data_IF_928043236531
#
_entry.id   IF_928043236531
#
_cell.length_a   1.000
_cell.length_b   1.000
_cell.length_c   1.000
_cell.angle_alpha   90.00
_cell.angle_beta   90.00
_cell.angle_gamma   90.00
#
_symmetry.space_group_name_H-M   'P 1'
#
loop_
_entity.id
_entity.type
_entity.pdbx_description
1 polymer ?
#
# COMPACT_ATOMS: atom_id res chain seq x y z
N UNK A 1 12.16 3.13 -27.73
CA UNK A 1 10.86 2.94 -27.10
C UNK A 1 10.87 3.76 -25.92
N UNK A 2 9.91 4.61 -26.13
CA UNK A 2 9.67 5.53 -24.94
C UNK A 2 8.66 4.97 -23.70
N UNK A 3 8.85 5.65 -22.21
CA UNK A 3 7.58 5.84 -21.44
C UNK A 3 6.66 5.37 -21.92
N UNK A 4 6.10 6.43 -22.77
CA UNK A 4 4.58 6.50 -23.06
C UNK A 4 4.57 5.24 -24.14
N UNK A 5 5.09 4.67 -24.45
CA UNK A 5 4.98 3.36 -25.00
C UNK A 5 4.10 2.19 -24.31
N UNK A 6 4.92 2.58 -22.79
CA UNK A 6 4.24 1.37 -21.86
C UNK A 6 3.44 1.70 -20.95
N UNK A 7 3.14 3.14 -20.84
CA UNK A 7 2.32 3.10 -19.36
C UNK A 7 0.49 3.59 -20.73
N UNK A 8 -0.05 2.89 -19.91
CA UNK A 8 -1.77 3.09 -20.61
C UNK A 8 -2.30 4.08 -19.16
N UNK A 9 -2.79 4.83 -19.63
CA UNK A 9 -3.76 6.07 -17.94
C UNK A 9 -5.34 6.33 -18.80
N UNK A 10 -6.09 6.05 -18.24
CA UNK A 10 -7.43 6.32 -18.23
C UNK A 10 -7.84 7.62 -19.09
N UNK A 11 -8.82 7.94 -19.89
CA UNK A 11 -8.66 9.37 -20.57
C UNK A 11 -9.11 10.17 -18.73
N UNK A 12 -9.92 9.86 -17.90
CA UNK A 12 -10.43 10.59 -16.58
C UNK A 12 -9.26 11.16 -16.36
N UNK A 13 -8.06 10.05 -15.42
CA UNK A 13 -7.03 10.46 -15.05
C UNK A 13 -5.66 11.32 -15.76
N UNK A 14 -5.87 10.87 -17.15
CA UNK A 14 -5.00 12.05 -18.18
C UNK A 14 -5.30 13.24 -17.97
N UNK A 15 -7.05 13.24 -18.28
CA UNK A 15 -7.60 14.92 -17.91
C UNK A 15 -7.30 15.32 -16.47
N UNK A 16 -7.45 14.79 -15.21
CA UNK A 16 -7.32 14.85 -14.28
C UNK A 16 -6.06 15.78 -13.33
N UNK A 17 -5.13 14.89 -13.94
CA UNK A 17 -3.63 15.18 -14.14
C UNK A 17 -3.17 16.29 -15.28
N UNK A 18 -3.38 16.38 -16.11
CA UNK A 18 -3.56 18.02 -16.89
C UNK A 18 -4.39 18.91 -16.11
N UNK A 19 -5.19 19.02 -15.39
CA UNK A 19 -6.01 19.88 -14.82
C UNK A 19 -5.43 20.15 -13.24
N UNK A 20 -4.34 19.50 -13.36
CA UNK A 20 -4.07 19.63 -11.69
C UNK A 20 -4.61 18.88 -10.69
N UNK A 21 -5.74 18.63 -11.06
CA UNK A 21 -6.64 17.54 -9.75
C UNK A 21 -5.92 16.31 -8.76
N UNK A 22 -6.66 16.34 -7.80
CA UNK A 22 -5.82 15.33 -6.90
C UNK A 22 -6.46 13.88 -7.65
N UNK A 23 -5.46 13.02 -7.45
CA UNK A 23 -5.46 11.63 -7.84
C UNK A 23 -4.62 10.96 -6.70
N UNK A 24 -5.70 9.53 -6.65
CA UNK A 24 -4.87 8.54 -5.64
C UNK A 24 -4.54 7.58 -6.06
N UNK A 25 -3.66 7.00 -6.16
CA UNK A 25 -3.41 5.41 -6.95
C UNK A 25 -3.28 4.68 -5.90
N UNK A 26 -3.88 2.94 -6.10
CA UNK A 26 -4.33 1.94 -5.86
C UNK A 26 -3.55 0.69 -6.07
N UNK A 27 -3.41 -0.26 -4.67
CA UNK A 27 -2.97 -1.62 -5.26
C UNK A 27 -3.79 -2.25 -5.95
N UNK A 28 -2.89 -3.59 -6.64
CA UNK A 28 -4.18 -4.26 -6.71
C UNK A 28 -3.56 -5.76 -6.52
N UNK A 29 -2.62 -5.97 -5.78
CA UNK A 29 -2.44 -7.00 -4.77
C UNK A 29 -3.08 -7.46 -3.70
N UNK A 30 -3.71 -6.51 -3.65
CA UNK A 30 -5.05 -6.54 -1.99
C UNK A 30 -6.24 -7.16 -3.06
N UNK A 31 -6.29 -6.72 -4.35
CA UNK A 31 -7.62 -7.65 -4.79
C UNK A 31 -7.23 -9.20 -5.08
N UNK A 32 -5.86 -9.14 -5.93
CA UNK A 32 -5.71 -10.49 -6.47
C UNK A 32 -5.14 -11.73 -5.38
N UNK A 33 -4.76 -11.38 -4.36
CA UNK A 33 -3.74 -12.01 -3.32
C UNK A 33 -3.97 -11.92 -1.98
N UNK A 34 -5.02 -10.64 -1.71
CA UNK A 34 -5.62 -10.20 -0.56
C UNK A 34 -7.13 -10.92 -0.34
N UNK A 35 -7.44 -10.91 -0.99
CA UNK A 35 -9.16 -11.10 -0.89
C UNK A 35 -9.59 -11.89 -1.59
N UNK A 36 -10.56 -13.16 -1.21
CA UNK A 36 -11.45 -13.88 -2.30
C UNK A 36 -12.27 -12.98 -3.17
N UNK A 37 -13.24 -14.16 -4.10
CA UNK A 37 -13.40 -13.56 -4.92
C UNK A 37 -14.58 -14.10 -4.45
N UNK A 38 -16.41 -12.65 -4.24
CA UNK A 38 -16.64 -11.98 -5.11
C UNK A 38 -16.11 -10.67 -4.09
N UNK A 39 -15.95 -11.23 -2.69
CA UNK A 39 -15.77 -9.94 -1.84
C UNK A 39 -15.02 -8.98 -2.64
N UNK A 40 -13.67 -9.06 -2.97
CA UNK A 40 -12.66 -8.38 -3.86
C UNK A 40 -12.94 -7.42 -4.98
N UNK A 41 -14.65 -7.70 -5.40
CA UNK A 41 -15.03 -6.60 -6.36
C UNK A 41 -15.71 -5.99 -5.23
N UNK A 42 -16.39 -5.83 -4.69
CA UNK A 42 -16.69 -5.38 -3.43
C UNK A 42 -15.99 -3.93 -2.73
N UNK A 43 -14.99 -4.70 -2.74
CA UNK A 43 -13.90 -4.08 -1.94
C UNK A 43 -13.56 -2.78 -3.02
N UNK A 44 -12.73 -3.56 -3.99
CA UNK A 44 -12.22 -2.41 -4.92
C UNK A 44 -13.40 -1.06 -5.64
N UNK A 45 -14.63 -1.48 -5.71
CA UNK A 45 -15.48 -0.14 -5.74
C UNK A 45 -15.81 0.43 -4.77
N UNK A 46 -15.73 -0.10 -3.84
CA UNK A 46 -16.32 0.89 -2.13
C UNK A 46 -14.53 1.68 -1.92
N UNK A 47 -13.56 1.00 -2.52
CA UNK A 47 -12.58 1.78 -1.79
C UNK A 47 -12.35 3.40 -2.79
N UNK A 48 -12.53 2.58 -4.83
CA UNK A 48 -12.94 4.09 -5.61
C UNK A 48 -13.92 4.70 -5.16
N UNK A 49 -14.78 4.81 -4.83
CA UNK A 49 -16.00 5.28 -4.54
C UNK A 49 -15.72 6.31 -3.13
N UNK A 50 -15.01 5.99 -2.00
CA UNK A 50 -14.16 6.18 -1.17
C UNK A 50 -13.36 7.93 -1.85
N UNK A 51 -12.59 7.51 -2.54
CA UNK A 51 -11.83 8.26 -2.95
C UNK A 51 -12.33 9.35 -3.92
N UNK A 52 -13.44 9.41 -4.90
CA UNK A 52 -14.24 10.16 -5.08
C UNK A 52 -14.93 10.53 -4.54
N UNK A 53 -15.75 10.92 -3.27
CA UNK A 53 -16.41 11.08 -2.57
C UNK A 53 -15.94 12.29 -1.54
N UNK A 54 -14.10 11.82 -1.59
CA UNK A 54 -13.47 13.13 -0.53
C UNK A 54 -12.64 13.71 -1.83
N UNK A 55 -13.58 13.92 -3.14
CA UNK A 55 -12.91 14.56 -4.27
C UNK A 55 -11.74 14.74 -4.81
N UNK A 56 -10.93 13.50 -4.45
CA UNK A 56 -10.16 12.63 -5.70
C UNK A 56 -10.44 11.59 -6.28
N UNK A 57 -9.29 11.42 -7.77
CA UNK A 57 -9.63 10.33 -8.69
C UNK A 57 -8.71 9.27 -8.09
N UNK A 58 -9.86 8.25 -8.21
CA UNK A 58 -8.74 6.71 -7.84
C UNK A 58 -8.27 6.20 -8.93
N UNK A 59 -6.74 5.90 -8.84
CA UNK A 59 -6.33 4.98 -10.10
C UNK A 59 -5.68 3.97 -9.91
N UNK A 60 -6.84 3.04 -10.23
CA UNK A 60 -6.24 1.58 -9.56
C UNK A 60 -5.13 1.02 -10.31
N UNK A 61 -3.82 0.58 -10.00
CA UNK A 61 -3.10 -0.16 -10.91
C UNK A 61 -2.64 -1.31 -11.13
N UNK A 62 -2.38 -1.72 -12.41
CA UNK A 62 -1.52 -3.09 -12.89
C UNK A 62 -0.62 -3.34 -13.73
N UNK A 63 -0.50 -4.37 -14.27
CA UNK A 63 0.35 -4.71 -15.26
C UNK A 63 -0.63 -5.50 -16.20
N UNK A 64 -0.94 -5.53 -17.53
CA UNK A 64 -1.53 -6.20 -18.39
C UNK A 64 -1.19 -5.58 -20.13
N UNK A 65 -1.16 -6.85 -20.55
CA UNK A 65 -0.60 -7.07 -22.11
C UNK A 65 0.57 -5.71 -22.66
N UNK A 66 1.66 -5.88 -21.58
CA UNK A 66 2.60 -5.26 -21.58
C UNK A 66 2.55 -4.14 -21.01
N UNK A 67 1.31 -3.67 -20.56
CA UNK A 67 1.53 -2.14 -20.38
C UNK A 67 1.70 -2.09 -19.05
N UNK A 68 1.86 -0.60 -18.40
CA UNK A 68 1.35 -0.61 -16.94
C UNK A 68 0.09 -0.03 -16.96
N UNK A 69 -0.76 0.14 -16.38
CA UNK A 69 -1.92 0.70 -15.89
C UNK A 69 -2.05 1.48 -14.58
N UNK A 70 -2.69 2.68 -15.43
CA UNK A 70 -3.53 3.60 -14.37
C UNK A 70 -4.89 3.93 -14.42
N UNK A 71 -5.70 3.19 -13.70
CA UNK A 71 -7.00 2.82 -13.76
C UNK A 71 -7.06 1.89 -14.60
N UNK A 72 -8.14 1.01 -14.35
CA UNK A 72 -8.81 -0.28 -14.69
C UNK A 72 -10.59 0.01 -15.32
N UNK A 73 -10.24 0.05 -16.23
CA UNK A 73 -11.87 -0.25 -16.33
C UNK A 73 -12.80 -1.53 -16.03
N UNK A 74 -14.44 -1.93 -15.98
CA UNK A 74 -14.39 -2.75 -15.16
C UNK A 74 -14.33 -4.18 -15.58
N UNK A 75 -13.58 -4.53 -16.79
CA UNK A 75 -13.46 -5.95 -17.07
C UNK A 75 -12.26 -5.82 -17.35
N UNK A 76 -10.57 -5.22 -16.99
CA UNK A 76 -9.81 -5.44 -16.55
C UNK A 76 -9.53 -5.40 -14.58
N UNK A 77 -10.47 -4.88 -14.05
CA UNK A 77 -10.77 -4.78 -12.91
C UNK A 77 -11.38 -5.96 -12.44
N UNK A 78 -12.02 -6.67 -12.85
CA UNK A 78 -12.99 -7.96 -12.70
C UNK A 78 -11.88 -9.15 -13.30
N UNK A 79 -10.57 -8.78 -14.22
CA UNK A 79 -9.74 -9.92 -14.10
C UNK A 79 -8.80 -9.58 -12.95
N UNK A 80 -8.04 -8.87 -12.82
CA UNK A 80 -7.41 -8.64 -11.40
C UNK A 80 -8.25 -9.49 -10.10
N UNK A 81 -9.67 -9.37 -9.92
CA UNK A 81 -10.36 -10.01 -9.16
C UNK A 81 -10.27 -11.36 -9.03
N UNK A 82 -10.55 -11.93 -9.88
CA UNK A 82 -10.35 -13.54 -10.55
C UNK A 82 -9.52 -13.98 -9.97
N UNK A 83 -8.47 -13.00 -10.40
CA UNK A 83 -6.87 -14.08 -10.04
C UNK A 83 -6.16 -14.89 -10.60
N UNK A 84 -7.24 -15.65 -11.74
CA UNK A 84 -6.63 -16.51 -12.81
C UNK A 84 -5.27 -16.01 -13.68
N UNK A 85 -4.19 -16.67 -13.26
CA UNK A 85 -2.93 -16.56 -14.10
C UNK A 85 -2.46 -14.87 -13.81
N UNK A 86 -2.67 -14.18 -12.59
CA UNK A 86 -2.54 -12.80 -11.75
C UNK A 86 -0.86 -12.90 -11.39
N UNK A 87 -0.32 -12.81 -11.26
CA UNK A 87 1.20 -12.92 -10.63
C UNK A 87 1.55 -11.57 -9.92
N UNK A 88 1.90 -11.38 -8.78
CA UNK A 88 2.42 -10.36 -7.60
C UNK A 88 3.30 -10.15 -7.75
N UNK A 89 3.78 -8.44 -8.73
CA UNK A 89 4.50 -8.40 -9.19
C UNK A 89 5.26 -7.13 -8.43
N UNK A 90 6.45 -7.37 -7.97
CA UNK A 90 7.37 -6.76 -7.25
C UNK A 90 8.51 -5.60 -8.42
N UNK A 91 8.73 -4.44 -7.53
CA UNK A 91 10.26 -3.56 -8.50
C UNK A 91 11.03 -5.17 -9.88
N UNK A 92 11.62 -6.08 -9.51
CA UNK A 92 11.91 -6.98 -10.02
C UNK A 92 11.30 -7.53 -11.39
N UNK A 93 10.04 -7.86 -10.89
CA UNK A 93 9.32 -8.55 -12.04
C UNK A 93 8.77 -7.65 -12.68
N UNK A 94 8.54 -6.18 -12.70
CA UNK A 94 8.05 -5.15 -13.70
C UNK A 94 8.35 -5.78 -15.08
N UNK A 95 10.20 -5.25 -15.32
CA UNK A 95 10.22 -5.73 -16.92
C UNK A 95 10.13 -6.84 -17.68
N UNK A 96 10.00 -7.73 -16.95
CA UNK A 96 9.37 -9.49 -16.87
C UNK A 96 8.31 -9.15 -17.74
N UNK A 97 7.34 -8.73 -16.57
CA UNK A 97 6.25 -8.94 -17.16
C UNK A 97 5.37 -7.95 -18.25
N UNK A 98 6.32 -6.36 -18.58
CA UNK A 98 6.24 -5.87 -19.81
C UNK A 98 6.27 -6.83 -20.41
N UNK A 99 7.53 -7.28 -21.03
CA UNK A 99 8.46 -8.03 -22.43
C UNK A 99 7.70 -9.17 -22.37
N UNK A 100 7.32 -10.24 -21.49
CA UNK A 100 6.11 -10.97 -21.65
C UNK A 100 4.36 -11.15 -21.71
N UNK A 101 4.25 -9.90 -21.54
CA UNK A 101 2.69 -9.21 -21.98
C UNK A 101 1.67 -10.32 -20.88
N UNK A 102 2.65 -10.79 -19.58
CA UNK A 102 1.94 -11.21 -18.22
C UNK A 102 0.93 -10.11 -17.40
N UNK A 103 -0.19 -10.79 -17.39
CA UNK A 103 -0.46 -9.94 -15.96
C UNK A 103 -0.67 -10.06 -14.68
N UNK A 104 -0.37 -8.71 -14.13
CA UNK A 104 0.09 -8.79 -12.95
C UNK A 104 -0.06 -7.86 -11.86
N UNK A 105 -0.36 -8.47 -10.38
CA UNK A 105 -0.49 -7.31 -9.98
C UNK A 105 0.05 -6.38 -8.80
N UNK A 106 0.16 -5.05 -8.85
CA UNK A 106 1.42 -4.40 -8.21
C UNK A 106 1.31 -4.60 -6.60
N UNK A 107 2.37 -4.78 -6.38
CA UNK A 107 2.50 -4.17 -5.02
C UNK A 107 2.81 -2.77 -4.40
N UNK A 108 3.28 -2.37 -3.05
CA UNK A 108 3.47 -1.18 -3.06
C UNK A 108 4.76 -0.70 -3.86
N UNK A 109 5.65 -0.95 -3.89
CA UNK A 109 6.42 -0.73 -4.67
C UNK A 109 6.27 -0.92 -6.26
N UNK A 110 5.79 -1.46 -6.80
CA UNK A 110 5.11 -1.66 -7.79
C UNK A 110 4.27 -0.55 -8.36
N UNK A 111 3.42 -0.52 -7.44
CA UNK A 111 2.21 0.87 -7.47
C UNK A 111 2.80 2.25 -7.54
N UNK A 112 3.72 2.45 -6.28
CA UNK A 112 4.40 3.50 -6.00
C UNK A 112 5.68 3.78 -7.66
N UNK A 113 6.19 3.03 -8.14
CA UNK A 113 6.62 2.93 -9.17
C UNK A 113 5.81 3.88 -10.97
N UNK A 114 4.17 3.01 -10.99
CA UNK A 114 3.51 3.39 -11.73
C UNK A 114 2.66 4.79 -11.44
N UNK A 115 2.37 4.78 -10.25
CA UNK A 115 2.24 6.48 -10.08
C UNK A 115 2.93 7.31 -10.06
N UNK A 116 4.19 7.16 -10.05
CA UNK A 116 5.00 8.31 -9.94
C UNK A 116 5.43 8.66 -11.74
N UNK A 117 5.51 7.42 -12.19
CA UNK A 117 5.78 7.47 -13.88
C UNK A 117 4.90 8.25 -14.79
N UNK A 118 2.74 8.33 -13.45
CA UNK A 118 1.97 8.62 -13.85
C UNK A 118 2.30 9.92 -13.64
N UNK A 119 2.69 10.76 -12.67
CA UNK A 119 2.97 11.96 -12.36
C UNK A 119 1.91 12.20 -10.83
N UNK A 120 1.40 10.88 -10.08
CA UNK A 120 0.57 10.89 -9.40
C UNK A 120 1.54 10.48 -8.15
N UNK A 121 1.23 11.58 -6.74
CA UNK A 121 2.33 11.85 -5.93
C UNK A 121 1.26 11.14 -4.63
N UNK A 122 -0.41 10.63 -4.42
CA UNK A 122 -0.40 9.71 -3.40
C UNK A 122 -1.06 8.40 -3.51
N UNK A 123 -0.71 7.38 -2.51
CA UNK A 123 -0.79 6.37 -3.16
C UNK A 123 -1.75 5.89 -1.39
N UNK A 124 -3.02 4.91 -1.54
CA UNK A 124 -3.80 4.22 -0.14
C UNK A 124 -3.52 2.80 -0.23
N UNK A 125 -2.60 2.35 0.64
CA UNK A 125 -3.20 0.70 0.55
C UNK A 125 -3.21 0.79 1.99
N UNK A 126 -3.57 -0.79 2.72
CA UNK A 126 -4.08 -1.08 3.86
C UNK A 126 -2.69 -1.21 4.56
N UNK A 127 -1.81 -1.53 4.00
CA UNK A 127 -0.15 -1.60 4.69
C UNK A 127 1.37 -1.98 3.77
N UNK A 128 2.12 -1.38 4.53
CA UNK A 128 3.49 -1.74 3.17
C UNK A 128 4.77 -3.18 4.09
N UNK A 129 4.75 -3.27 2.55
CA UNK A 129 6.53 -4.42 3.56
C UNK A 129 7.44 -3.76 4.23
N UNK A 130 7.62 -4.48 5.23
CA UNK A 130 8.90 -4.54 5.76
C UNK A 130 9.80 -5.06 6.03
N UNK A 131 11.03 -5.38 7.22
CA UNK A 131 11.82 -6.19 7.40
C UNK A 131 11.02 -7.08 8.02
N UNK A 132 11.15 -8.59 7.59
CA UNK A 132 10.67 -9.96 7.68
C UNK A 132 11.27 -10.19 9.57
N UNK A 133 10.68 -10.83 10.21
CA UNK A 133 10.93 -11.41 11.44
C UNK A 133 12.17 -12.26 11.15
N UNK A 134 13.35 -12.52 11.71
CA UNK A 134 14.48 -12.90 11.29
C UNK A 134 15.48 -12.25 10.47
N UNK A 135 15.16 -11.51 9.75
CA UNK A 135 15.72 -10.72 8.63
C UNK A 135 17.60 -10.90 8.92
N UNK A 136 17.67 -10.67 9.96
CA UNK A 136 18.88 -10.73 10.53
C UNK A 136 20.13 -11.93 10.06
N UNK A 137 19.24 -12.89 9.55
CA UNK A 137 19.97 -14.57 8.77
C UNK A 137 18.95 -14.42 7.69
N UNK A 138 18.28 -14.40 7.36
CA UNK A 138 17.67 -14.36 5.94
C UNK A 138 18.05 -13.08 4.88
N UNK A 139 18.02 -12.14 5.30
CA UNK A 139 17.95 -10.77 4.61
C UNK A 139 16.65 -10.52 4.07
N UNK A 140 15.63 -10.83 4.21
CA UNK A 140 14.01 -11.53 4.09
C UNK A 140 13.77 -9.17 4.16
N UNK A 141 13.90 -8.61 3.30
CA UNK A 141 13.41 -7.37 3.63
C UNK A 141 12.61 -7.02 2.37
N UNK A 142 11.34 -6.47 2.70
CA UNK A 142 10.22 -5.84 0.87
C UNK A 142 11.11 -4.82 0.65
N UNK A 143 11.10 -4.99 -1.26
CA UNK A 143 11.62 -3.77 -1.96
C UNK A 143 10.23 -2.67 -1.64
N UNK A 144 9.42 -2.41 -1.24
CA UNK A 144 8.32 -1.78 -0.56
C UNK A 144 9.68 -0.58 0.29
N UNK A 145 10.62 -1.05 0.97
CA UNK A 145 11.37 0.17 1.75
C UNK A 145 12.42 0.79 0.79
N UNK A 146 12.69 -0.08 0.05
CA UNK A 146 13.71 0.71 -1.24
C UNK A 146 13.01 1.56 -2.03
N UNK A 147 11.70 1.19 -2.76
CA UNK A 147 11.02 2.05 -3.21
C UNK A 147 10.26 3.61 -2.79
N UNK A 148 10.22 3.22 -1.10
CA UNK A 148 9.94 4.44 -0.44
C UNK A 148 11.12 5.72 -0.46
N UNK A 149 12.20 4.79 -0.76
CA UNK A 149 13.76 5.76 -0.56
C UNK A 149 13.60 6.44 -1.78
N UNK A 150 13.09 6.10 -3.20
CA UNK A 150 13.74 6.32 -4.32
C UNK A 150 12.40 6.92 -4.97
N UNK A 151 11.28 7.11 -4.51
CA UNK A 151 10.18 7.16 -5.64
C UNK A 151 9.51 8.02 -4.74
N UNK A 152 8.98 9.10 -5.34
CA UNK A 152 8.25 10.84 -4.87
C UNK A 152 7.13 10.24 -4.74
N UNK A 153 6.29 9.48 -3.92
CA UNK A 153 4.79 9.03 -3.46
C UNK A 153 4.75 9.09 -2.22
N UNK A 154 4.32 9.93 -1.73
CA UNK A 154 3.38 10.12 -0.46
C UNK A 154 2.34 8.59 -0.16
N UNK A 155 2.70 7.41 0.66
CA UNK A 155 2.04 6.22 1.08
C UNK A 155 1.44 6.02 2.18
N UNK A 156 -0.07 6.39 2.38
CA UNK A 156 -0.56 6.60 3.38
C UNK A 156 -1.18 4.61 3.88
N UNK A 157 -0.94 4.52 5.52
CA UNK A 157 -1.23 3.16 5.49
C UNK A 157 -1.57 2.60 6.92
N UNK A 158 -2.23 1.68 7.55
CA UNK A 158 -2.03 1.33 9.05
C UNK A 158 -0.84 1.18 9.49
N UNK A 159 -0.10 1.41 8.50
CA UNK A 159 1.78 0.87 9.50
C UNK A 159 2.54 0.05 8.20
N UNK A 160 3.32 -0.80 9.09
CA UNK A 160 3.57 -1.54 8.41
C UNK A 160 3.10 -3.04 8.51
N UNK A 161 2.80 -4.09 7.67
CA UNK A 161 1.80 -5.66 7.76
C UNK A 161 2.08 -5.85 9.27
N UNK A 162 1.54 -6.40 10.59
CA UNK A 162 1.62 -6.60 11.08
C UNK A 162 2.87 -7.81 11.44
N UNK A 163 2.84 -8.50 10.80
CA UNK A 163 3.68 -10.07 10.90
C UNK A 163 4.95 -9.50 10.17
N UNK A 164 5.35 -7.97 10.11
CA UNK A 164 6.44 -7.89 9.96
C UNK A 164 7.42 -7.39 11.35
N UNK A 165 8.62 -7.18 11.49
CA UNK A 165 9.52 -6.65 12.26
C UNK A 165 9.13 -4.83 12.04
N UNK A 166 8.61 -4.18 12.88
CA UNK A 166 8.24 -2.90 13.13
C UNK A 166 9.51 -1.95 13.29
N UNK A 167 9.82 -3.14 14.40
CA UNK A 167 11.10 -1.77 14.96
C UNK A 167 12.24 -1.76 13.87
N UNK A 168 12.47 -3.00 13.67
CA UNK A 168 13.99 -3.13 12.21
C UNK A 168 12.92 -2.45 10.71
N UNK A 169 12.05 -2.28 10.61
CA UNK A 169 11.13 -1.79 9.92
C UNK A 169 11.17 -0.40 10.12
N UNK A 170 11.34 0.24 10.85
CA UNK A 170 11.12 1.77 11.45
C UNK A 170 12.91 2.47 11.07
N UNK A 171 13.76 1.49 11.86
CA UNK A 171 15.49 1.65 11.37
C UNK A 171 15.71 1.84 10.23
N UNK A 172 15.22 0.48 9.13
CA UNK A 172 15.73 0.98 8.10
C UNK A 172 15.63 2.11 6.94
N UNK A 173 13.72 2.55 7.50
CA UNK A 173 13.08 3.75 6.87
C UNK A 173 13.63 5.29 7.14
N UNK A 174 14.43 4.89 8.48
CA UNK A 174 15.18 6.11 8.85
C UNK A 174 16.46 6.15 8.05
N UNK A 175 17.50 4.67 8.31
CA UNK A 175 18.73 4.61 7.33
C UNK A 175 18.62 5.31 6.35
N UNK A 176 17.28 4.96 5.31
CA UNK A 176 17.02 4.91 3.86
C UNK A 176 16.54 6.91 3.86
N UNK A 177 16.34 7.57 4.59
CA UNK A 177 16.37 9.09 4.62
C UNK A 177 14.30 9.14 4.52
N UNK A 178 13.75 8.20 4.77
CA UNK A 178 11.80 8.57 4.41
C UNK A 178 11.81 8.59 5.60
N UNK A 179 10.87 9.47 5.88
CA UNK A 179 9.74 10.50 7.13
C UNK A 179 8.63 9.23 7.05
N UNK A 180 8.78 8.70 8.47
CA UNK A 180 6.90 8.47 8.97
C UNK A 180 6.33 9.40 9.38
N UNK A 181 5.44 9.54 9.27
CA UNK A 181 4.74 10.63 9.61
C UNK A 181 3.32 9.62 10.57
N UNK A 182 2.92 9.88 11.64
CA UNK A 182 1.91 9.89 12.46
C UNK A 182 0.76 10.49 12.17
N UNK A 183 -0.64 10.01 11.49
CA UNK A 183 -1.93 10.90 11.78
C UNK A 183 -2.65 11.02 12.52
N UNK A 184 -2.90 12.08 13.51
CA UNK A 184 -3.58 11.61 14.80
C UNK A 184 -2.93 10.58 15.67
N UNK A 185 -1.44 10.77 15.93
CA UNK A 185 -1.31 9.54 16.54
C UNK A 185 0.38 9.89 16.79
N UNK A 186 1.14 9.52 18.01
CA UNK A 186 2.57 9.36 18.49
C UNK A 186 3.28 8.07 17.83
N UNK A 187 2.43 6.94 17.60
CA UNK A 187 2.95 5.64 17.99
C UNK A 187 2.73 5.04 16.15
N UNK A 188 3.70 4.17 15.67
CA UNK A 188 3.77 3.69 14.40
C UNK A 188 2.29 2.33 14.53
N UNK A 189 0.85 3.23 13.82
CA UNK A 189 0.21 1.38 14.08
C UNK A 189 1.12 0.49 13.38
N UNK A 190 0.55 -0.48 14.07
CA UNK A 190 -0.06 -1.78 14.02
C UNK A 190 -0.88 -2.84 12.93
N UNK A 191 -0.79 -2.73 11.81
CA UNK A 191 -2.10 -2.86 11.00
C UNK A 191 -3.36 -2.69 11.59
N UNK A 192 -3.07 -4.28 11.98
CA UNK A 192 -5.04 -4.65 12.84
C UNK A 192 -4.73 -3.64 14.49
N UNK A 193 -4.19 -3.42 14.92
CA UNK A 193 -3.76 -2.10 16.19
C UNK A 193 -3.25 -1.34 15.97
N UNK A 194 -3.99 -0.02 16.75
CA UNK A 194 -3.94 1.20 16.89
C UNK A 194 -2.82 1.64 17.07
N UNK A 195 -1.82 0.77 18.17
CA UNK A 195 -0.50 0.93 18.55
C UNK A 195 0.35 -0.15 18.23
N UNK A 196 1.46 -0.02 17.98
CA UNK A 196 2.65 -0.94 18.29
C UNK A 196 3.71 -0.97 19.55
N UNK A 197 3.69 -0.21 20.23
CA UNK A 197 5.03 0.51 21.16
C UNK A 197 5.99 1.34 20.47
N UNK A 198 5.64 1.18 19.19
CA UNK A 198 6.96 2.34 18.64
C UNK A 198 6.62 3.69 18.28
N UNK A 199 7.17 4.51 18.97
CA UNK A 199 6.91 5.72 18.77
C UNK A 199 7.60 6.73 17.74
N UNK A 200 6.91 7.32 16.93
CA UNK A 200 7.45 8.54 16.14
C UNK A 200 7.75 10.24 16.02
N UNK A 201 8.40 10.28 15.67
CA UNK A 201 9.41 11.76 16.23
C UNK A 201 7.97 12.92 15.41
N UNK A 202 7.33 12.39 14.52
CA UNK A 202 6.11 13.34 13.95
C UNK A 202 4.32 12.96 14.24
N UNK A 203 4.39 13.81 14.80
CA UNK A 203 2.67 13.51 15.24
C UNK A 203 2.16 14.88 13.99
N UNK A 204 1.67 14.70 12.87
CA UNK A 204 0.46 15.63 11.94
C UNK A 204 -1.10 15.51 12.49
N UNK A 205 -1.03 16.49 12.92
CA UNK A 205 -3.03 16.52 13.64
C UNK A 205 -3.58 16.29 12.66
N UNK A 206 -3.55 17.15 11.19
CA UNK A 206 -3.84 17.30 9.84
C UNK A 206 -3.49 17.33 8.85
N UNK A 207 -4.35 16.41 7.74
CA UNK A 207 -3.89 16.10 6.69
C UNK A 207 -3.27 17.21 5.52
N UNK A 208 -3.54 18.50 5.64
CA UNK A 208 -3.24 19.58 5.30
C UNK A 208 -1.74 20.21 6.34
N UNK A 209 -1.45 19.54 6.65
CA UNK A 209 -0.10 19.07 7.76
C UNK A 209 0.81 18.24 7.05
N UNK A 210 0.56 17.06 6.67
CA UNK A 210 1.16 16.18 5.77
C UNK A 210 1.44 16.60 4.58
N UNK A 211 0.84 17.39 3.76
CA UNK A 211 0.61 18.22 2.64
C UNK A 211 1.93 18.61 2.10
N UNK A 212 1.68 19.98 3.53
CA UNK A 212 2.85 20.97 3.38
C UNK A 212 4.29 20.12 3.77
N UNK A 213 4.19 19.11 4.45
CA UNK A 213 5.82 18.91 4.87
C UNK A 213 5.74 17.81 3.21
N UNK A 214 5.32 17.20 2.69
CA UNK A 214 5.63 16.90 1.47
C UNK A 214 5.74 17.57 0.02
N UNK A 215 4.81 18.72 0.54
CA UNK A 215 5.42 19.88 -0.95
C UNK A 215 6.95 20.42 -0.34
N UNK A 216 6.97 21.00 1.18
CA UNK A 216 8.48 21.40 0.94
C UNK A 216 9.33 20.25 0.96
N UNK A 217 9.25 19.16 1.06
CA UNK A 217 10.41 17.73 0.66
C UNK A 217 10.45 18.02 -0.75
N UNK A 218 9.51 17.97 -1.47
CA UNK A 218 9.49 17.92 -2.85
C UNK A 218 10.14 19.41 -3.77
N UNK A 219 9.94 20.31 -3.26
CA UNK A 219 10.21 21.52 -4.15
C UNK A 219 11.63 21.52 -3.41
N UNK A 220 11.95 21.43 -2.18
CA UNK A 220 13.95 21.71 -2.33
C UNK A 220 14.50 19.99 -3.30
N UNK A 221 13.84 19.28 -3.79
CA UNK A 221 14.43 18.75 -4.55
C UNK A 221 14.86 17.01 -3.50
N UNK A 222 14.22 16.90 -2.39
CA UNK A 222 15.12 15.68 -1.68
C UNK A 222 13.70 14.38 -2.51
N UNK A 223 14.35 13.44 -2.72
CA UNK A 223 13.73 12.33 -3.58
C UNK A 223 13.36 11.87 -2.52
N UNK A 224 12.18 10.82 -3.22
CA UNK A 224 11.86 9.90 -2.46
C UNK A 224 9.95 10.03 -1.90
N UNK A 225 10.04 9.33 -1.35
CA UNK A 225 8.28 9.42 -0.67
C UNK A 225 8.19 9.24 1.14
N UNK A 226 7.37 9.47 1.65
CA UNK A 226 6.94 9.36 2.80
C UNK A 226 6.37 8.22 3.38
N UNK A 227 6.07 7.34 4.48
CA UNK A 227 5.15 6.94 5.57
C UNK A 227 4.30 7.70 6.13
N UNK A 228 2.92 7.55 5.68
CA UNK A 228 1.73 8.28 6.75
C UNK A 228 1.11 6.58 7.50
N UNK A 229 1.43 7.01 8.64
CA UNK A 229 0.69 5.94 9.38
C UNK A 229 -0.42 7.10 10.13
N UNK A 230 -1.51 5.98 9.42
CA UNK A 230 -3.20 6.34 9.71
C UNK A 230 -3.73 5.31 10.67
N UNK A 231 -4.29 5.14 11.91
CA UNK A 231 -4.04 4.31 12.57
C UNK A 231 -5.54 3.94 12.09
N UNK A 232 -6.33 2.57 12.17
CA UNK A 232 -7.21 1.72 12.10
C UNK A 232 -8.62 2.17 13.15
N UNK A 233 -9.67 2.43 12.78
CA UNK A 233 -10.63 3.05 13.13
C UNK A 233 -10.92 2.28 14.26
N UNK A 234 -11.27 2.72 15.67
CA UNK A 234 -11.30 2.21 16.92
C UNK A 234 -11.84 1.05 17.07
N UNK A 235 -13.20 1.05 16.73
CA UNK A 235 -14.20 0.22 16.77
C UNK A 235 -13.94 -1.09 15.58
N UNK A 236 -12.92 -0.95 15.00
CA UNK A 236 -12.39 -2.33 14.15
C UNK A 236 -11.04 -2.53 14.57
N UNK A 237 -10.36 -1.92 15.72
CA UNK A 237 -9.59 -2.46 16.16
C UNK A 237 -9.33 -3.57 16.89
N UNK A 238 -8.04 -4.34 16.63
CA UNK A 238 -8.09 -5.60 17.66
C UNK A 238 -6.82 -5.54 19.17
N UNK A 239 -7.33 -6.22 19.68
CA UNK A 239 -6.22 -6.34 20.93
C UNK A 239 -4.93 -6.24 20.73
N UNK A 240 -3.61 -5.82 20.84
CA UNK A 240 -2.31 -6.06 20.07
C UNK A 240 -1.92 -7.36 21.27
N UNK A 241 -2.20 -7.55 22.25
CA UNK A 241 -1.22 -9.01 22.84
C UNK A 241 -2.27 -9.77 22.28
N UNK A 242 -3.42 -10.07 22.04
CA UNK A 242 -4.38 -10.96 21.53
C UNK A 242 -3.76 -11.37 19.98
N UNK A 243 -3.19 -9.84 19.09
CA UNK A 243 -2.85 -10.67 17.80
C UNK A 243 -1.50 -10.92 17.79
N UNK A 244 -0.33 -10.31 18.85
CA UNK A 244 1.03 -11.01 18.96
C UNK A 244 0.60 -12.29 18.98
N UNK A 245 -0.02 -12.85 19.80
CA UNK A 245 0.13 -14.10 20.11
C UNK A 245 -0.56 -15.12 18.64
N UNK A 246 -1.64 -14.62 17.92
CA UNK A 246 -2.15 -15.44 16.62
C UNK A 246 -0.74 -14.82 15.63
N UNK A 247 0.03 -14.00 15.45
CA UNK A 247 0.69 -14.10 14.79
C UNK A 247 2.06 -14.91 14.78
N UNK A 248 2.76 -14.93 15.94
CA UNK A 248 3.64 -15.94 16.16
C UNK A 248 3.05 -17.09 16.25
N UNK A 249 2.05 -17.88 16.26
CA UNK A 249 1.84 -18.86 16.16
C UNK A 249 1.70 -18.98 14.63
N UNK A 250 1.24 -18.09 13.52
CA UNK A 250 1.34 -18.33 12.56
C UNK A 250 2.56 -18.04 11.58
N UNK A 251 3.88 -17.36 12.15
CA UNK A 251 4.72 -16.81 11.75
C UNK A 251 5.65 -18.64 12.14
N UNK A 252 5.26 -18.93 13.18
CA UNK A 252 6.04 -20.33 13.33
C UNK A 252 5.55 -21.63 12.81
N UNK A 253 4.06 -21.50 12.49
CA UNK A 253 3.48 -22.59 11.55
C UNK A 253 4.16 -22.30 10.17
N UNK A 254 3.83 -20.81 9.43
CA UNK A 254 4.58 -20.76 8.21
C UNK A 254 6.33 -21.48 7.75
N UNK A 255 6.91 -21.12 9.17
CA UNK A 255 8.82 -21.79 9.37
C UNK A 255 8.39 -22.87 9.24
N UNK A 256 7.60 -23.73 9.70
CA UNK A 256 7.62 -25.45 9.96
C UNK A 256 7.29 -26.15 8.93
N UNK A 257 6.08 -25.18 7.88
CA UNK A 257 6.15 -25.84 6.57
C UNK A 257 7.03 -25.36 5.32
N UNK A 258 7.90 -24.54 5.52
CA UNK A 258 9.06 -23.63 5.11
C UNK A 258 8.74 -23.11 4.26
N UNK A 259 7.35 -22.15 3.89
CA UNK A 259 7.13 -21.37 3.15
C UNK A 259 7.75 -19.66 3.46
N UNK A 260 8.37 -19.56 1.90
CA UNK A 260 9.19 -18.10 2.39
C UNK A 260 8.92 -17.25 0.71
N UNK A 261 9.62 -16.22 0.56
CA UNK A 261 9.55 -15.14 -0.70
C UNK A 261 8.33 -14.47 -0.47
N UNK A 262 7.72 -14.60 -1.49
CA UNK A 262 6.47 -13.99 -1.99
C UNK A 262 5.33 -14.32 -1.72
N UNK A 263 5.01 -16.06 -1.16
CA UNK A 263 4.10 -16.71 -0.82
C UNK A 263 3.99 -16.34 0.96
N UNK A 264 4.76 -16.12 1.48
CA UNK A 264 4.58 -15.87 3.29
C UNK A 264 3.51 -15.20 3.51
N UNK A 265 3.42 -13.78 2.67
CA UNK A 265 2.43 -12.58 3.41
C UNK A 265 0.89 -12.77 2.84
N UNK A 266 0.94 -13.63 1.72
CA UNK A 266 -0.87 -13.76 1.77
C UNK A 266 -0.99 -15.53 2.34
N UNK A 267 0.12 -16.45 2.83
CA UNK A 267 -0.17 -17.56 3.79
C UNK A 267 -0.49 -17.49 4.96
N UNK A 268 0.32 -16.12 5.56
CA UNK A 268 0.03 -15.68 7.28
C UNK A 268 -1.13 -15.08 7.07
N UNK A 269 -1.46 -14.03 5.85
CA UNK A 269 -3.01 -13.56 6.13
C UNK A 269 -4.58 -14.20 5.96
N UNK A 270 -4.13 -15.62 5.29
CA UNK A 270 -4.72 -16.58 5.39
C UNK A 270 -4.96 -17.56 6.23
N UNK A 271 -4.50 -17.47 7.09
CA UNK A 271 -3.93 -18.29 8.40
C UNK A 271 -4.98 -17.41 9.91
N UNK A 272 -4.16 -16.05 9.79
CA UNK A 272 -4.34 -15.18 10.85
C UNK A 272 -6.39 -15.21 10.73
N UNK A 273 -6.46 -14.94 9.22
CA UNK A 273 -8.22 -14.86 8.97
C UNK A 273 -8.43 -15.94 10.06
N UNK A 274 -8.14 -17.09 9.76
CA UNK A 274 -9.32 -18.42 10.15
C UNK A 274 -8.72 -18.45 11.60
N UNK A 275 -7.48 -17.91 12.08
CA UNK A 275 -7.19 -17.89 13.44
C UNK A 275 -8.10 -17.12 14.47
N UNK A 276 -8.66 -16.07 13.54
CA UNK A 276 -9.46 -14.75 13.78
C UNK A 276 -10.73 -14.99 13.67
N UNK A 277 -11.38 -16.30 13.23
CA UNK A 277 -12.41 -16.06 13.19
C UNK A 277 -13.58 -15.25 12.00
N UNK A 278 -12.27 -15.08 10.78
CA UNK A 278 -12.59 -13.63 9.95
C UNK A 278 -12.28 -12.25 10.44
N UNK A 279 -12.50 -11.90 11.79
CA UNK A 279 -12.39 -10.50 12.19
C UNK A 279 -11.30 -9.48 11.69
N UNK A 280 -9.93 -10.37 11.66
CA UNK A 280 -8.82 -9.39 10.24
C UNK A 280 -9.44 -9.31 9.16
N UNK A 281 -9.84 -10.45 8.68
CA UNK A 281 -10.56 -10.40 7.53
C UNK A 281 -11.60 -8.80 7.12
N UNK A 282 -12.15 -8.27 8.48
CA UNK A 282 -13.39 -7.60 8.37
C UNK A 282 -11.93 -5.78 8.77
N UNK A 283 -11.35 -6.23 9.67
CA UNK A 283 -10.80 -5.34 9.88
C UNK A 283 -9.37 -4.39 8.97
N UNK A 284 -8.95 -5.45 7.94
CA UNK A 284 -7.99 -5.15 6.89
C UNK A 284 -9.25 -4.32 5.85
N UNK A 285 -10.48 -4.37 5.84
CA UNK A 285 -11.79 -3.56 4.91
C UNK A 285 -11.52 -2.16 5.42
N UNK A 286 -11.81 -2.15 6.94
CA UNK A 286 -11.68 -0.83 7.29
C UNK A 286 -10.54 -0.04 7.43
N UNK A 287 -9.44 -0.37 7.73
CA UNK A 287 -8.12 0.01 7.53
C UNK A 287 -7.81 0.88 6.67
N UNK A 288 -7.86 -0.10 5.12
CA UNK A 288 -8.21 0.24 3.92
C UNK A 288 -8.79 1.08 3.37
N UNK A 289 -10.18 1.21 4.02
CA UNK A 289 -10.88 2.39 3.61
C UNK A 289 -10.63 3.69 4.68
N UNK A 290 -10.17 3.32 5.54
CA UNK A 290 -10.06 4.61 6.29
C UNK A 290 -8.66 5.34 5.89
N UNK A 291 -7.61 4.54 4.80
CA UNK A 291 -6.53 4.93 4.42
C UNK A 291 -6.77 5.75 3.30
N UNK A 292 -7.82 5.44 2.46
CA UNK A 292 -8.23 5.71 1.36
C UNK A 292 -8.63 7.53 1.56
N UNK A 293 -9.86 7.32 2.63
CA UNK A 293 -10.04 8.48 3.49
C UNK A 293 -9.09 9.68 3.47
N UNK A 294 -8.26 9.15 3.85
CA UNK A 294 -7.42 10.15 4.50
C UNK A 294 -5.89 10.37 3.49
N UNK A 295 -5.80 10.11 2.39
CA UNK A 295 -4.68 10.16 1.21
C UNK A 295 -5.44 10.92 0.17
N UNK A 296 -7.15 10.94 0.10
CA UNK A 296 -7.50 11.83 -0.72
C UNK A 296 -7.71 13.12 -0.28
N UNK A 297 -7.87 13.18 1.15
CA UNK A 297 -7.79 14.48 1.73
C UNK A 297 -6.74 15.28 1.73
N UNK A 298 -5.18 14.26 2.22
CA UNK A 298 -3.81 14.64 1.66
C UNK A 298 -3.89 15.46 0.47
N UNK A 299 -4.30 14.53 -0.60
CA UNK A 299 -4.07 14.96 -1.81
C UNK A 299 -4.68 16.23 -2.44
N UNK A 300 -5.98 16.21 -2.15
CA UNK A 300 -7.23 17.69 -1.75
C UNK A 300 -5.92 18.46 -1.45
N UNK A 301 -5.57 18.39 -0.58
CA UNK A 301 -5.05 19.33 0.23
C UNK A 301 -3.96 19.79 -0.13
N UNK A 302 -2.87 18.88 -0.96
CA UNK A 302 -1.88 19.66 -1.58
C UNK A 302 -1.92 19.97 -3.02
N UNK A 303 -3.51 19.92 -3.82
CA UNK A 303 -3.59 20.46 -4.88
C UNK A 303 -3.73 21.75 -4.70
N UNK A 304 -4.25 22.09 -3.33
CA UNK A 304 -4.69 24.26 -3.01
C UNK A 304 -3.46 24.78 -2.45
N UNK A 305 -2.34 23.72 -2.39
CA UNK A 305 -0.81 24.60 -2.32
C UNK A 305 0.01 25.37 -3.49
#
# INVERSE_FOLDING_TARGET
MNLKDYLSITPEIQEALAAGKPVVALESTILSHGMPYPQNVEFAHKVEEIVRAEGAIPATTAIMGGKLKVGLNADELLVMCKAEGVGKVSRRDVAVYLATGMTGATTVATTMIIASMAGIRFFATGGIGGVHRGAEKTMDISADLQELANTPVCVVCAGAKSILDLGLTLEYLETQGVPVLGLRTDELPAFYCRTSGFKLDYNCQDEETVAKIMKAKWDIGLKGGAVVGNPIPEQYAMDPNYMNGIIDQAVAQANAEHIHGKAITPYLLAHIKDMTEGKSFAANHELAYNNAHAASKIAVAYTKL
#
